data_IF_573082488235
#
_entry.id   IF_573082488235
#
_cell.length_a   1.000
_cell.length_b   1.000
_cell.length_c   1.000
_cell.angle_alpha   90.00
_cell.angle_beta   90.00
_cell.angle_gamma   90.00
#
_symmetry.space_group_name_H-M   'P 1'
#
loop_
_entity.id
_entity.type
_entity.pdbx_description
1 polymer ?
#
# COMPACT_ATOMS: atom_id res chain seq x y z
N UNK A 1 -10.73 5.66 -7.42
CA UNK A 1 -10.21 4.15 -7.55
C UNK A 1 -10.02 3.58 -8.75
N UNK A 2 -9.81 4.73 -9.89
CA UNK A 2 -9.05 4.09 -10.95
C UNK A 2 -7.29 3.74 -11.22
N UNK A 3 -6.88 3.98 -10.31
CA UNK A 3 -5.71 2.91 -9.99
C UNK A 3 -5.28 2.05 -9.26
N UNK A 4 -4.33 1.44 -9.73
CA UNK A 4 -3.97 -0.29 -8.86
C UNK A 4 -3.02 0.56 -7.55
N UNK A 5 -3.94 0.29 -6.44
CA UNK A 5 -3.26 0.57 -5.44
C UNK A 5 -3.71 -0.18 -3.98
N UNK A 6 -3.22 -0.42 -2.86
CA UNK A 6 -3.75 -1.35 -1.88
C UNK A 6 -4.18 -1.05 -1.16
N UNK A 7 -5.22 0.22 -1.00
CA UNK A 7 -6.25 1.10 -0.20
C UNK A 7 -7.38 0.65 -1.05
N UNK A 8 -7.63 0.90 -2.55
CA UNK A 8 -8.37 0.95 -3.70
C UNK A 8 -8.50 -0.65 -3.69
N UNK A 9 -7.57 -1.95 -3.77
CA UNK A 9 -8.01 -2.91 -3.21
C UNK A 9 -8.09 -3.43 -2.11
N UNK A 10 -8.09 -3.18 -1.25
CA UNK A 10 -8.88 -3.24 0.56
C UNK A 10 -10.26 -2.89 0.46
N UNK A 11 -10.63 -1.65 -0.35
CA UNK A 11 -11.59 -0.81 -0.18
C UNK A 11 -12.87 -2.01 -0.83
N UNK A 12 -12.20 -2.57 -2.37
CA UNK A 12 -13.42 -3.17 -3.07
C UNK A 12 -13.69 -4.08 -2.41
N UNK A 13 -12.89 -5.04 -2.30
CA UNK A 13 -12.52 -6.37 -1.32
C UNK A 13 -13.40 -6.36 -0.57
N UNK A 14 -12.88 -5.22 0.86
CA UNK A 14 -14.11 -5.27 1.77
C UNK A 14 -15.27 -5.08 1.42
N UNK A 15 -15.49 -4.54 0.75
CA UNK A 15 -16.95 -3.46 0.91
C UNK A 15 -17.60 -4.80 -0.21
N UNK A 16 -16.90 -5.49 -0.85
CA UNK A 16 -17.73 -6.71 -1.50
C UNK A 16 -18.00 -7.64 -0.77
N UNK A 17 -16.66 -8.05 0.53
CA UNK A 17 -17.53 -9.45 1.32
C UNK A 17 -18.76 -8.62 1.90
N UNK A 18 -18.47 -7.33 2.70
CA UNK A 18 -19.59 -6.95 3.50
C UNK A 18 -20.78 -7.11 3.16
N UNK A 19 -21.01 -6.64 1.98
CA UNK A 19 -22.39 -6.76 0.84
C UNK A 19 -22.74 -8.21 1.42
N UNK A 20 -21.80 -9.41 0.45
CA UNK A 20 -22.42 -10.46 0.73
C UNK A 20 -22.61 -11.09 2.14
N UNK A 21 -22.12 -10.50 3.02
CA UNK A 21 -22.96 -10.43 4.52
C UNK A 21 -24.07 -9.80 5.02
N UNK A 22 -24.83 -9.07 4.30
CA UNK A 22 -25.63 -8.32 4.16
C UNK A 22 -25.88 -7.06 5.01
N UNK A 23 -24.76 -6.32 4.83
CA UNK A 23 -24.46 -5.36 5.17
C UNK A 23 -24.84 -4.21 3.95
N UNK A 24 -25.83 -2.87 4.02
CA UNK A 24 -25.83 -1.98 3.49
C UNK A 24 -24.16 -1.00 3.41
N UNK A 25 -23.49 -1.22 2.01
CA UNK A 25 -22.49 -0.72 2.27
C UNK A 25 -22.33 0.48 0.72
N UNK A 26 -21.88 1.62 0.92
CA UNK A 26 -21.62 2.70 0.48
C UNK A 26 -20.38 3.26 0.72
N UNK A 27 -19.72 2.99 -0.41
CA UNK A 27 -18.22 4.12 -0.81
C UNK A 27 -18.13 5.76 -0.90
N UNK A 28 -17.66 5.62 -0.55
CA UNK A 28 -17.73 7.81 -1.06
C UNK A 28 -16.00 7.76 -0.94
N UNK A 29 -16.05 8.14 -2.01
CA UNK A 29 -14.32 8.02 -2.49
C UNK A 29 -13.94 9.47 -3.25
N UNK A 30 -12.63 9.89 -4.19
CA UNK A 30 -12.46 11.14 -4.21
C UNK A 30 -11.18 10.64 -5.58
N UNK A 31 -11.71 11.00 -6.25
CA UNK A 31 -10.99 10.81 -7.97
C UNK A 31 -11.00 12.35 -8.89
N UNK A 32 -10.18 12.34 -9.71
CA UNK A 32 -9.77 13.49 -10.45
C UNK A 32 -10.68 13.16 -11.81
N UNK A 33 -11.85 12.28 -12.25
CA UNK A 33 -12.10 11.82 -13.45
C UNK A 33 -13.04 10.67 -12.43
N UNK A 34 -14.59 10.05 -13.09
CA UNK A 34 -15.82 9.76 -13.00
C UNK A 34 -15.21 8.04 -14.03
N UNK A 35 -15.03 7.12 -13.15
CA UNK A 35 -14.63 5.68 -14.01
C UNK A 35 -15.36 4.31 -13.03
N UNK A 36 -14.71 3.01 -13.71
CA UNK A 36 -15.38 2.34 -12.71
C UNK A 36 -13.92 1.96 -11.90
N UNK A 37 -13.95 1.19 -10.40
CA UNK A 37 -12.94 0.85 -10.13
C UNK A 37 -11.69 -0.19 -10.67
N UNK A 38 -10.43 0.36 -10.41
CA UNK A 38 -9.51 -1.09 -10.91
C UNK A 38 -9.60 -2.07 -10.82
N UNK A 39 -9.78 -2.63 -9.48
CA UNK A 39 -10.27 -3.68 -8.90
C UNK A 39 -12.03 -4.15 -8.69
N UNK A 40 -12.26 -5.50 -9.08
CA UNK A 40 -13.39 -5.69 -8.83
C UNK A 40 -13.96 -5.49 -7.28
N UNK A 41 -15.29 -4.92 -7.78
CA UNK A 41 -16.35 -4.65 -6.76
C UNK A 41 -17.61 -4.63 -6.61
N UNK A 42 -18.72 -5.71 -5.69
CA UNK A 42 -19.76 -5.72 -6.26
C UNK A 42 -20.38 -4.76 -6.12
N UNK A 43 -22.07 -5.52 -7.55
CA UNK A 43 -22.69 -3.95 -7.77
C UNK A 43 -23.46 -3.64 -6.72
N UNK A 44 -23.74 -4.25 -6.12
CA UNK A 44 -24.52 -3.62 -4.52
C UNK A 44 -24.18 -2.61 -3.83
N UNK A 45 -22.68 -2.54 -3.71
CA UNK A 45 -22.14 -1.47 -3.26
C UNK A 45 -22.06 0.08 -4.17
N UNK A 46 -22.73 0.80 -3.02
CA UNK A 46 -23.15 2.24 -3.81
C UNK A 46 -21.68 2.96 -3.97
N UNK A 47 -21.46 3.61 -5.03
CA UNK A 47 -20.38 4.26 -4.82
C UNK A 47 -20.15 5.80 -5.50
N UNK A 48 -19.26 7.10 -4.56
CA UNK A 48 -20.18 7.89 -5.14
C UNK A 48 -18.99 8.73 -4.83
N UNK A 49 -18.31 9.63 -6.09
CA UNK A 49 -17.12 10.59 -6.21
C UNK A 49 -17.40 11.80 -5.42
N UNK A 50 -16.99 12.41 -4.36
CA UNK A 50 -17.41 13.22 -3.98
C UNK A 50 -17.25 14.69 -4.63
N UNK A 51 -16.09 14.54 -5.41
CA UNK A 51 -15.93 16.04 -6.27
C UNK A 51 -16.91 15.85 -7.80
N UNK A 52 -17.59 15.36 -8.07
CA UNK A 52 -18.23 15.15 -9.16
C UNK A 52 -20.01 15.18 -8.41
N UNK A 53 -20.79 15.87 -9.11
CA UNK A 53 -22.52 15.97 -9.04
C UNK A 53 -23.02 16.27 -10.52
N UNK A 54 -24.20 15.21 -10.77
CA UNK A 54 -24.97 14.58 -12.07
C UNK A 54 -23.58 14.92 -13.15
N UNK A 55 -22.32 14.17 -13.05
CA UNK A 55 -21.50 13.67 -14.24
C UNK A 55 -20.78 14.79 -14.57
N UNK A 56 -20.53 15.93 -13.75
CA UNK A 56 -20.58 17.34 -13.34
C UNK A 56 -19.16 17.77 -12.30
N UNK A 57 -17.99 18.09 -12.27
CA UNK A 57 -17.00 18.09 -11.59
C UNK A 57 -17.25 19.54 -11.02
N UNK A 58 -17.62 19.49 -9.65
CA UNK A 58 -18.08 20.62 -9.10
C UNK A 58 -17.22 20.85 -7.57
N UNK A 59 -16.17 20.25 -7.49
CA UNK A 59 -15.16 20.52 -6.34
C UNK A 59 -13.35 21.16 -7.17
N UNK A 60 -12.93 21.93 -7.19
CA UNK A 60 -11.84 22.67 -7.27
C UNK A 60 -10.97 21.91 -6.74
N UNK A 61 -10.15 21.38 -6.47
CA UNK A 61 -9.04 20.71 -5.71
C UNK A 61 -7.89 21.68 -5.75
N UNK A 62 -7.67 22.78 -6.60
CA UNK A 62 -6.98 23.70 -6.86
C UNK A 62 -6.78 24.98 -5.70
N UNK A 63 -5.91 25.09 -5.09
CA UNK A 63 -5.43 26.21 -4.14
C UNK A 63 -6.04 27.70 -5.36
N UNK A 64 -7.63 28.72 -5.15
CA UNK A 64 -7.08 29.77 -5.57
C UNK A 64 -5.75 30.51 -5.29
N UNK A 65 -4.83 31.10 -6.34
CA UNK A 65 -3.72 31.61 -6.60
C UNK A 65 -3.44 32.81 -5.13
N UNK A 66 -4.25 33.32 -5.06
CA UNK A 66 -3.78 34.08 -3.41
C UNK A 66 -3.26 33.02 -2.09
N UNK A 67 -3.89 32.26 -1.75
CA UNK A 67 -3.87 31.21 -1.17
C UNK A 67 -2.56 30.18 -1.53
N UNK A 68 -1.98 29.92 -3.02
CA UNK A 68 -1.18 29.20 -3.29
C UNK A 68 -0.01 30.37 -2.65
N UNK A 69 -0.02 31.46 -2.97
CA UNK A 69 0.97 32.34 -2.55
C UNK A 69 1.40 32.27 -1.63
N UNK A 70 0.22 32.32 -0.82
CA UNK A 70 -0.02 32.31 1.02
C UNK A 70 0.88 30.55 1.77
N UNK A 71 0.29 29.72 1.16
CA UNK A 71 0.98 28.41 0.85
C UNK A 71 2.57 28.40 0.96
N UNK A 72 3.06 29.10 -0.34
CA UNK A 72 4.73 29.07 -0.72
C UNK A 72 5.30 29.99 0.40
N UNK A 73 4.54 31.00 1.10
CA UNK A 73 5.29 32.19 2.02
C UNK A 73 5.49 31.19 3.54
N UNK A 74 4.50 30.53 3.73
CA UNK A 74 4.10 29.72 5.06
C UNK A 74 4.93 28.50 5.18
N UNK A 75 5.56 27.80 3.90
CA UNK A 75 6.10 26.85 3.57
C UNK A 75 7.78 27.00 4.26
N UNK A 76 8.21 28.32 3.96
CA UNK A 76 9.17 29.02 4.69
C UNK A 76 9.45 29.03 5.93
N UNK A 77 8.44 29.07 6.58
CA UNK A 77 8.30 29.41 8.14
C UNK A 77 8.00 27.59 8.19
N UNK A 78 6.97 27.02 7.86
CA UNK A 78 7.09 25.44 7.96
C UNK A 78 6.57 24.86 7.35
N UNK A 79 6.82 23.48 7.20
CA UNK A 79 6.04 22.83 5.92
C UNK A 79 4.50 22.10 6.70
N UNK A 80 4.34 22.27 7.97
CA UNK A 80 3.32 21.42 8.59
C UNK A 80 2.35 22.84 8.71
N UNK A 81 2.89 24.04 8.01
CA UNK A 81 1.63 25.36 8.20
C UNK A 81 1.53 25.04 6.71
N UNK A 82 2.05 24.72 6.13
CA UNK A 82 1.73 25.69 4.70
C UNK A 82 1.05 23.74 4.05
N UNK A 83 1.07 23.00 5.03
CA UNK A 83 0.04 21.64 4.87
C UNK A 83 -1.14 21.74 5.23
N UNK A 84 -1.06 22.50 6.55
CA UNK A 84 -2.44 22.81 7.06
C UNK A 84 -3.52 24.00 6.56
N UNK A 85 -2.94 24.47 5.57
CA UNK A 85 -3.78 25.62 4.42
C UNK A 85 -4.45 24.75 3.26
N UNK A 86 -3.44 23.50 2.83
CA UNK A 86 -4.17 22.54 1.77
C UNK A 86 -5.57 21.57 2.44
N UNK A 87 -4.94 21.32 3.68
CA UNK A 87 -6.03 21.11 4.61
C UNK A 87 -7.45 21.48 4.48
N UNK A 88 -7.48 22.29 4.80
CA UNK A 88 -8.78 23.60 5.51
C UNK A 88 -9.24 24.17 3.95
N UNK A 89 -8.53 24.40 2.96
CA UNK A 89 -9.45 24.90 2.11
C UNK A 89 -9.95 23.56 1.26
N UNK A 90 -9.65 22.40 1.55
CA UNK A 90 -10.36 21.23 1.22
C UNK A 90 -11.32 20.62 1.87
N UNK A 91 -11.34 20.76 3.51
CA UNK A 91 -11.95 20.68 4.59
C UNK A 91 -13.53 21.44 4.06
N UNK A 92 -13.17 22.83 4.08
CA UNK A 92 -14.30 23.64 3.43
C UNK A 92 -15.26 23.43 2.74
N UNK A 93 -14.49 22.67 1.66
CA UNK A 93 -15.38 22.26 0.24
C UNK A 93 -16.07 20.87 0.75
N UNK A 94 -15.00 19.54 1.30
CA UNK A 94 -15.76 18.41 1.49
C UNK A 94 -16.62 18.56 2.76
N UNK A 95 -16.38 19.21 4.09
CA UNK A 95 -17.31 19.48 5.03
C UNK A 95 -19.18 19.11 4.84
N UNK A 96 -19.30 20.34 4.23
CA UNK A 96 -20.48 20.44 3.53
C UNK A 96 -21.18 19.01 2.70
N UNK A 97 -20.66 18.59 1.76
CA UNK A 97 -20.93 17.57 0.99
C UNK A 97 -20.75 16.30 1.25
N UNK A 98 -20.03 16.29 2.39
CA UNK A 98 -20.01 14.93 3.44
C UNK A 98 -21.38 14.86 4.48
N UNK A 99 -20.87 16.50 4.85
CA UNK A 99 -22.70 16.43 5.91
C UNK A 99 -24.01 16.04 5.10
N UNK A 100 -24.01 16.53 3.99
CA UNK A 100 -25.21 16.31 2.96
C UNK A 100 -25.37 15.25 2.35
N UNK A 101 -24.41 14.44 2.42
CA UNK A 101 -23.92 13.15 1.93
C UNK A 101 -24.64 12.19 2.51
N UNK A 102 -24.18 12.27 3.87
CA UNK A 102 -24.32 11.12 5.28
C UNK A 102 -26.07 11.45 5.68
N UNK A 103 -26.65 13.00 5.71
CA UNK A 103 -28.34 12.80 5.90
C UNK A 103 -29.02 12.29 4.73
N UNK A 104 -28.00 12.20 3.64
CA UNK A 104 -29.28 11.34 2.69
C UNK A 104 -28.97 9.81 2.91
N UNK A 105 -27.64 9.33 3.03
CA UNK A 105 -27.17 8.07 3.16
C UNK A 105 -26.54 7.96 4.78
N UNK A 106 -27.44 7.81 5.82
CA UNK A 106 -27.45 6.98 7.05
C UNK A 106 -26.53 6.11 7.01
N UNK A 107 -25.33 6.11 8.39
CA UNK A 107 -24.57 5.09 8.68
C UNK A 107 -24.44 4.73 9.85
N UNK A 108 -24.27 3.62 10.50
CA UNK A 108 -23.86 3.03 11.45
C UNK A 108 -22.17 3.24 11.77
N UNK A 109 -21.60 2.95 11.27
CA UNK A 109 -20.16 3.04 11.14
C UNK A 109 -19.05 3.62 10.24
N UNK A 110 -18.31 4.59 10.23
CA UNK A 110 -17.61 4.79 8.57
C UNK A 110 -16.05 4.69 9.10
N UNK A 111 -15.76 3.81 8.07
CA UNK A 111 -14.31 3.31 8.05
C UNK A 111 -13.16 4.46 7.23
N UNK A 112 -12.53 5.37 7.94
CA UNK A 112 -11.83 6.38 7.19
C UNK A 112 -10.27 5.90 6.72
N UNK A 113 -10.04 5.82 5.40
CA UNK A 113 -9.00 4.95 4.79
C UNK A 113 -7.78 6.19 5.50
N UNK A 114 -7.52 7.29 5.93
CA UNK A 114 -6.83 8.03 6.41
C UNK A 114 -7.01 8.80 7.61
N UNK A 115 -6.20 9.88 7.94
CA UNK A 115 -6.62 11.08 8.87
C UNK A 115 -6.85 12.17 8.64
N UNK A 116 -6.39 12.82 7.47
CA UNK A 116 -7.31 13.51 6.87
C UNK A 116 -8.61 13.35 6.64
N UNK A 117 -9.01 11.90 6.10
CA UNK A 117 -10.35 11.90 5.85
C UNK A 117 -11.11 11.58 6.66
N UNK A 118 -10.54 11.48 7.94
CA UNK A 118 -11.37 11.45 9.45
C UNK A 118 -11.60 13.16 9.51
N UNK A 119 -10.85 13.91 9.93
CA UNK A 119 -10.60 15.13 9.78
C UNK A 119 -11.90 15.68 9.00
N UNK A 120 -12.36 15.47 7.52
CA UNK A 120 -12.98 15.66 6.90
C UNK A 120 -14.70 15.43 7.57
N UNK A 121 -14.82 13.82 7.82
CA UNK A 121 -15.94 13.66 8.54
C UNK A 121 -16.00 13.89 9.79
N UNK A 122 -14.96 13.83 10.68
CA UNK A 122 -15.47 14.31 12.19
C UNK A 122 -15.63 15.64 12.51
N UNK A 123 -14.28 16.67 11.55
CA UNK A 123 -14.43 18.05 12.46
C UNK A 123 -14.71 18.84 10.87
N UNK A 124 -15.15 18.09 10.02
CA UNK A 124 -15.78 19.62 8.86
C UNK A 124 -16.81 19.34 8.36
N UNK A 125 -17.31 17.60 8.55
CA UNK A 125 -18.87 17.73 8.22
C UNK A 125 -19.60 17.48 9.59
N UNK A 126 -19.06 17.75 11.07
CA UNK A 126 -19.52 17.63 11.97
C UNK A 126 -20.46 15.98 12.52
N UNK A 127 -19.64 15.12 11.53
CA UNK A 127 -20.36 13.51 11.70
C UNK A 127 -20.56 13.15 13.01
N UNK A 128 -21.56 12.86 13.83
CA UNK A 128 -21.37 12.06 15.31
C UNK A 128 -21.48 10.71 14.87
N UNK A 129 -21.11 10.10 13.59
CA UNK A 129 -21.69 8.52 13.53
C UNK A 129 -20.40 8.17 14.53
N UNK A 130 -19.94 6.46 14.50
CA UNK A 130 -18.61 6.05 14.99
C UNK A 130 -18.13 5.77 13.80
N UNK A 131 -16.42 6.46 13.90
CA UNK A 131 -15.60 6.71 12.68
C UNK A 131 -14.07 5.69 13.77
N UNK A 132 -14.10 4.60 12.77
CA UNK A 132 -12.64 3.73 12.74
C UNK A 132 -11.47 4.50 11.15
N UNK A 133 -10.86 5.06 12.58
CA UNK A 133 -9.32 6.03 11.45
C UNK A 133 -8.27 4.35 11.23
N UNK A 134 -8.15 4.57 10.16
CA UNK A 134 -7.34 3.80 9.20
C UNK A 134 -5.93 3.78 9.08
N UNK A 135 -4.59 3.81 9.73
CA UNK A 135 -3.26 3.85 9.22
C UNK A 135 -2.82 3.12 8.23
N UNK A 136 -2.94 3.33 6.96
CA UNK A 136 -2.45 3.01 6.29
C UNK A 136 -0.67 2.31 5.58
N UNK A 137 0.32 3.13 6.75
CA UNK A 137 1.36 3.37 6.58
C UNK A 137 2.14 2.69 7.74
N UNK A 138 3.32 3.42 7.85
CA UNK A 138 4.41 2.80 9.36
C UNK A 138 3.51 4.26 10.35
N UNK A 139 2.87 3.94 11.60
CA UNK A 139 2.16 4.62 12.51
C UNK A 139 3.68 5.43 12.85
N UNK A 140 4.63 4.57 12.82
CA UNK A 140 5.94 5.77 13.58
C UNK A 140 6.49 6.66 12.92
N UNK A 141 5.76 6.61 11.18
CA UNK A 141 6.31 7.83 10.48
C UNK A 141 5.11 8.62 10.28
N UNK A 142 3.79 7.83 10.22
CA UNK A 142 2.42 9.25 9.87
C UNK A 142 2.25 9.82 10.69
N UNK A 143 2.30 9.15 12.45
CA UNK A 143 1.51 10.07 13.33
C UNK A 143 2.29 11.21 13.74
N UNK A 144 3.51 11.46 14.08
CA UNK A 144 3.96 12.55 14.20
C UNK A 144 4.14 14.38 13.38
N UNK A 145 3.71 13.43 11.93
CA UNK A 145 3.21 14.25 10.82
C UNK A 145 1.97 15.08 10.75
N UNK A 146 0.84 14.19 11.62
CA UNK A 146 0.24 14.87 11.39
C UNK A 146 -0.57 16.36 12.45
N UNK A 147 -1.60 16.88 11.40
CA UNK A 147 -1.77 18.35 11.88
C UNK A 147 -2.71 18.28 13.25
N UNK A 148 -2.49 19.42 13.99
CA UNK A 148 -3.17 19.53 15.13
C UNK A 148 -4.39 19.02 15.00
N UNK A 149 -5.28 19.56 13.64
CA UNK A 149 -6.62 19.51 13.73
C UNK A 149 -6.60 17.69 13.44
N UNK A 150 -6.08 17.05 12.67
CA UNK A 150 -6.02 15.94 12.66
C UNK A 150 -5.75 15.13 13.45
N UNK A 151 -4.88 15.03 14.70
CA UNK A 151 -4.85 14.93 15.66
C UNK A 151 -5.71 14.87 16.66
N UNK A 152 -6.78 15.81 16.47
CA UNK A 152 -7.44 16.34 17.44
C UNK A 152 -9.15 15.34 16.93
N UNK A 153 -8.97 15.15 15.38
CA UNK A 153 -10.17 14.46 14.48
C UNK A 153 -9.96 12.83 15.21
N UNK A 154 -8.23 12.15 14.93
CA UNK A 154 -8.29 11.25 15.07
C UNK A 154 -8.44 10.72 16.80
N UNK A 155 -8.33 12.05 17.58
CA UNK A 155 -8.40 11.60 18.70
C UNK A 155 -9.96 11.31 18.97
N UNK A 156 -10.79 11.22 18.61
CA UNK A 156 -12.39 11.53 18.65
C UNK A 156 -12.79 10.30 17.91
N UNK A 157 -11.94 9.64 17.41
CA UNK A 157 -12.25 8.00 16.35
C UNK A 157 -12.63 6.84 17.47
N UNK A 158 -13.97 6.45 17.22
CA UNK A 158 -14.14 5.11 17.93
C UNK A 158 -13.36 4.13 17.93
N UNK A 159 -12.52 3.77 17.03
CA UNK A 159 -11.24 2.85 16.67
C UNK A 159 -9.99 3.46 16.02
N UNK A 160 -8.66 3.10 16.37
CA UNK A 160 -7.53 3.31 15.26
C UNK A 160 -6.91 1.62 14.80
N UNK A 161 -7.30 2.12 13.88
CA UNK A 161 -6.55 0.49 13.06
C UNK A 161 -5.27 1.31 12.43
N UNK A 162 -4.42 -0.20 12.45
CA UNK A 162 -3.13 -0.23 12.37
C UNK A 162 -2.77 -1.83 11.45
N UNK A 163 -1.86 -1.52 10.57
CA UNK A 163 -1.83 -2.72 9.70
C UNK A 163 -0.98 -3.86 10.74
N UNK A 164 -0.27 -3.65 11.80
CA UNK A 164 1.02 -4.70 12.18
C UNK A 164 0.78 -4.63 14.11
N UNK A 165 0.13 -5.72 14.31
CA UNK A 165 0.07 -5.95 16.05
C UNK A 165 1.83 -5.26 16.57
N UNK A 166 2.87 -5.32 16.03
CA UNK A 166 3.99 -4.58 16.33
C UNK A 166 3.44 -2.68 16.66
N UNK A 167 2.72 -2.45 15.74
CA UNK A 167 2.53 -1.25 15.60
C UNK A 167 1.54 -0.68 16.85
N UNK A 168 0.81 -1.71 17.26
CA UNK A 168 -0.24 -0.85 18.55
C UNK A 168 0.23 -0.14 19.21
N UNK A 169 1.55 -1.13 19.60
CA UNK A 169 2.08 -0.11 21.01
C UNK A 169 2.50 1.51 20.98
N UNK A 170 2.86 1.77 19.67
CA UNK A 170 3.12 3.17 18.72
C UNK A 170 2.10 3.72 18.74
N UNK A 171 1.15 3.43 18.36
CA UNK A 171 -0.26 4.21 17.95
C UNK A 171 -0.82 4.50 19.41
N UNK A 172 -0.82 3.50 20.27
CA UNK A 172 -1.19 4.03 22.21
C UNK A 172 -0.32 5.23 22.22
N UNK A 173 0.57 4.85 21.83
CA UNK A 173 1.74 6.00 22.56
C UNK A 173 0.74 7.41 22.12
N UNK A 174 0.37 7.82 21.14
CA UNK A 174 0.39 8.94 20.21
C UNK A 174 -1.28 9.25 20.74
N UNK A 175 -2.06 7.81 20.74
CA UNK A 175 -3.47 8.05 21.20
C UNK A 175 -4.01 7.26 22.32
N UNK A 176 -4.00 7.25 23.47
CA UNK A 176 -3.76 6.67 24.80
C UNK A 176 -5.53 6.25 25.30
N UNK A 177 -6.21 7.17 25.07
CA UNK A 177 -7.66 7.17 25.18
C UNK A 177 -8.37 6.11 23.80
N UNK A 178 -7.93 6.13 22.90
CA UNK A 178 -8.67 5.34 21.90
C UNK A 178 -7.82 4.01 21.45
N UNK A 179 -9.06 3.02 21.24
CA UNK A 179 -8.83 1.36 21.37
C UNK A 179 -8.04 1.07 19.63
N UNK A 180 -7.04 0.54 19.94
CA UNK A 180 -6.57 0.34 18.94
C UNK A 180 -6.03 -1.20 18.52
N UNK A 181 -6.58 -1.31 17.18
CA UNK A 181 -6.52 -2.74 16.51
C UNK A 181 -5.42 -3.14 15.15
N UNK A 182 -5.02 -4.48 15.40
CA UNK A 182 -3.85 -4.75 14.39
C UNK A 182 -5.13 -5.61 13.35
N UNK A 183 -5.14 -4.88 11.90
CA UNK A 183 -5.60 -5.72 11.17
C UNK A 183 -4.97 -5.26 9.82
N UNK A 184 -4.12 -6.19 9.43
CA UNK A 184 -3.26 -6.22 7.84
C UNK A 184 -4.32 -6.61 6.90
N UNK A 185 -3.78 -6.01 5.62
CA UNK A 185 -4.03 -6.89 4.05
C UNK A 185 -4.74 -8.34 3.90
N UNK A 186 -5.91 -8.30 3.68
CA UNK A 186 -5.75 -9.85 2.50
C UNK A 186 -5.14 -9.85 2.10
N UNK A 187 -4.70 -11.22 1.67
CA UNK A 187 -3.55 -11.71 1.26
C UNK A 187 -3.94 -12.70 0.52
N UNK A 188 -4.98 -12.68 -0.60
CA UNK A 188 -5.43 -13.47 -1.55
C UNK A 188 -4.23 -14.88 -1.93
N UNK A 189 -4.92 -15.94 -1.84
CA UNK A 189 -4.48 -17.50 -2.14
C UNK A 189 -3.86 -17.33 -4.15
N UNK A 190 -2.60 -17.22 -4.09
CA UNK A 190 -1.97 -17.65 -5.57
C UNK A 190 -2.75 -18.47 -6.02
N UNK A 191 -3.20 -18.31 -7.95
CA UNK A 191 -4.25 -18.88 -8.29
C UNK A 191 -2.63 -20.03 -8.91
N UNK A 192 -1.51 -19.83 -9.03
CA UNK A 192 -0.62 -20.49 -9.63
C UNK A 192 0.64 -20.37 -8.86
N UNK A 193 0.83 -21.83 -8.45
CA UNK A 193 2.25 -21.94 -7.42
C UNK A 193 3.19 -21.75 -8.27
N UNK A 194 4.60 -20.53 -8.10
CA UNK A 194 5.89 -20.53 -8.56
C UNK A 194 6.86 -22.12 -8.37
N UNK A 195 7.82 -22.39 -8.60
CA UNK A 195 8.55 -23.10 -8.85
C UNK A 195 9.59 -23.09 -8.51
N UNK A 196 10.80 -22.15 -7.56
CA UNK A 196 11.84 -21.63 -8.01
C UNK A 196 12.60 -22.22 -7.62
N UNK A 197 12.86 -23.99 -7.65
CA UNK A 197 13.65 -24.76 -7.72
C UNK A 197 14.14 -25.90 -9.19
N UNK A 198 12.79 -25.41 -10.04
CA UNK A 198 13.08 -26.21 -11.05
C UNK A 198 14.44 -25.68 -11.92
N UNK A 199 15.02 -26.41 -12.79
CA UNK A 199 16.08 -26.19 -13.73
C UNK A 199 16.01 -25.25 -15.41
N UNK A 200 15.90 -23.97 -15.49
CA UNK A 200 15.25 -23.25 -16.66
C UNK A 200 16.60 -23.07 -17.40
N UNK A 201 16.29 -22.72 -18.70
CA UNK A 201 17.22 -21.87 -19.36
C UNK A 201 17.70 -20.42 -19.06
N UNK A 202 16.23 -19.96 -18.25
CA UNK A 202 16.87 -18.65 -17.97
C UNK A 202 16.07 -18.61 -16.19
N UNK A 203 16.78 -17.76 -15.56
CA UNK A 203 15.75 -17.69 -14.38
C UNK A 203 15.58 -16.24 -13.70
N UNK A 204 15.02 -16.26 -13.43
CA UNK A 204 13.99 -14.72 -12.95
C UNK A 204 14.15 -14.08 -11.16
N UNK A 205 14.40 -12.88 -11.59
CA UNK A 205 14.43 -11.86 -10.21
C UNK A 205 13.38 -11.02 -10.31
N UNK A 206 11.75 -10.79 -9.69
CA UNK A 206 10.70 -10.07 -10.05
C UNK A 206 11.05 -8.96 -9.01
N UNK A 207 10.21 -8.08 -9.32
CA UNK A 207 10.33 -7.38 -8.67
C UNK A 207 8.85 -6.05 -8.84
N UNK A 208 7.85 -6.16 -8.04
CA UNK A 208 6.50 -5.84 -8.32
C UNK A 208 5.96 -4.17 -7.82
N UNK A 209 5.82 -3.35 -8.47
CA UNK A 209 5.42 -1.94 -7.80
C UNK A 209 5.84 -1.01 -8.85
N UNK A 210 5.39 0.54 -8.80
CA UNK A 210 5.61 1.41 -9.69
C UNK A 210 7.13 2.22 -9.10
N UNK A 211 7.52 2.25 -10.38
CA UNK A 211 9.22 2.56 -10.34
C UNK A 211 9.25 4.01 -10.30
N UNK A 212 10.01 4.36 -8.60
CA UNK A 212 10.13 5.20 -8.31
C UNK A 212 11.34 5.11 -6.60
N UNK A 213 11.64 6.54 -6.97
CA UNK A 213 13.02 6.67 -5.79
C UNK A 213 12.15 5.59 -4.01
N UNK A 214 11.24 6.14 -4.03
CA UNK A 214 10.37 4.87 -2.48
C UNK A 214 10.54 3.67 -2.61
N UNK A 215 10.21 3.08 -3.84
CA UNK A 215 10.35 1.75 -4.05
C UNK A 215 12.00 1.84 -4.68
N UNK A 216 12.48 2.47 -4.52
CA UNK A 216 14.36 1.76 -5.03
C UNK A 216 14.99 1.12 -5.53
N UNK A 217 14.26 0.70 -7.11
CA UNK A 217 14.70 -0.20 -8.07
C UNK A 217 15.85 -0.46 -8.28
N UNK A 218 16.89 0.87 -8.06
CA UNK A 218 18.20 1.31 -8.81
C UNK A 218 18.83 0.63 -7.78
N UNK A 219 18.61 -0.02 -6.41
CA UNK A 219 19.05 -0.82 -5.89
C UNK A 219 19.66 -2.40 -6.11
N UNK A 220 18.16 -2.78 -7.02
CA UNK A 220 18.16 -3.65 -7.27
C UNK A 220 19.07 -4.25 -8.29
N UNK A 221 18.91 -3.22 -9.61
CA UNK A 221 19.32 -3.29 -11.28
C UNK A 221 20.96 -2.94 -10.85
N UNK A 222 21.51 -2.22 -9.25
CA UNK A 222 23.00 -2.13 -9.19
C UNK A 222 23.38 -3.23 -8.71
N UNK A 223 22.53 -4.14 -7.38
CA UNK A 223 23.47 -4.98 -6.80
C UNK A 223 23.34 -6.72 -7.84
N UNK A 224 22.36 -6.45 -9.06
CA UNK A 224 22.18 -7.33 -9.95
C UNK A 224 23.47 -7.23 -11.04
N UNK A 225 23.52 -5.99 -11.29
CA UNK A 225 24.93 -5.81 -12.14
C UNK A 225 26.51 -5.70 -11.53
N UNK A 226 26.79 -6.35 -10.32
CA UNK A 226 28.06 -6.35 -9.82
C UNK A 226 27.65 -7.97 -9.64
N UNK A 227 26.33 -8.77 -10.54
CA UNK A 227 26.72 -10.74 -10.47
C UNK A 227 26.43 -10.96 -11.88
N UNK A 228 26.00 -10.06 -12.87
CA UNK A 228 25.88 -10.37 -14.03
C UNK A 228 26.01 -11.35 -15.08
N UNK A 229 27.97 -11.10 -14.86
CA UNK A 229 28.71 -11.94 -15.70
C UNK A 229 28.77 -12.99 -14.75
N UNK A 230 28.28 -13.47 -13.53
CA UNK A 230 28.59 -14.58 -12.94
C UNK A 230 27.77 -15.76 -12.61
N UNK A 231 26.53 -15.30 -13.34
CA UNK A 231 24.95 -15.57 -13.51
C UNK A 231 24.62 -15.06 -14.79
N UNK A 232 24.59 -15.96 -16.35
CA UNK A 232 24.32 -15.64 -16.99
C UNK A 232 22.91 -15.74 -18.09
N UNK A 233 22.70 -16.95 -17.03
CA UNK A 233 21.39 -17.65 -17.27
C UNK A 233 20.14 -16.53 -16.27
N UNK A 234 20.58 -15.66 -15.35
CA UNK A 234 19.61 -14.83 -14.36
C UNK A 234 18.87 -13.37 -15.05
N UNK A 235 17.45 -13.09 -15.29
CA UNK A 235 17.38 -12.28 -15.29
C UNK A 235 16.73 -10.83 -14.16
N UNK A 236 16.31 -9.43 -14.34
CA UNK A 236 15.41 -9.08 -13.75
C UNK A 236 14.53 -8.35 -14.07
N UNK A 237 13.09 -8.41 -13.72
CA UNK A 237 12.12 -7.84 -14.44
C UNK A 237 11.17 -6.95 -13.32
N UNK A 238 11.46 -5.60 -13.43
CA UNK A 238 10.18 -4.86 -13.16
C UNK A 238 9.09 -4.52 -13.76
N UNK A 239 8.19 -4.74 -12.65
CA UNK A 239 7.21 -4.37 -13.26
C UNK A 239 5.87 -3.23 -12.53
N UNK A 240 5.20 -2.93 -13.16
CA UNK A 240 4.75 -1.03 -12.51
C UNK A 240 4.39 -0.02 -13.61
N UNK A 241 3.97 1.02 -13.07
CA UNK A 241 4.07 2.03 -13.64
C UNK A 241 5.39 2.77 -14.13
N UNK A 242 5.76 3.16 -14.99
CA UNK A 242 7.28 3.41 -15.58
C UNK A 242 7.55 5.07 -16.27
N UNK A 243 6.80 5.83 -16.22
CA UNK A 243 6.81 7.15 -16.67
C UNK A 243 7.23 7.89 -15.88
N UNK A 244 7.79 7.71 -14.54
CA UNK A 244 8.45 8.60 -13.98
C UNK A 244 9.88 8.84 -14.57
N UNK A 245 10.68 10.20 -13.76
CA UNK A 245 12.01 11.00 -14.26
C UNK A 245 12.76 9.70 -13.38
N UNK A 246 12.06 9.15 -12.04
CA UNK A 246 12.88 8.20 -12.07
C UNK A 246 13.19 6.56 -12.87
N UNK A 247 12.47 5.80 -13.19
CA UNK A 247 12.76 5.11 -14.07
C UNK A 247 13.50 5.78 -15.19
N UNK A 248 13.21 6.83 -15.96
CA UNK A 248 13.85 7.06 -17.33
C UNK A 248 15.65 6.72 -16.72
N UNK A 249 15.91 7.49 -15.72
CA UNK A 249 17.03 7.67 -14.88
C UNK A 249 18.21 6.55 -14.52
N UNK A 250 17.04 5.21 -14.54
CA UNK A 250 17.07 4.03 -14.46
C UNK A 250 17.28 3.13 -15.45
N UNK A 251 16.73 3.50 -16.60
CA UNK A 251 16.64 2.70 -18.01
C UNK A 251 18.15 3.29 -18.75
N UNK A 252 18.48 4.67 -18.28
CA UNK A 252 19.78 5.22 -18.67
C UNK A 252 21.23 4.47 -18.38
N UNK A 253 20.78 4.42 -16.74
CA UNK A 253 21.89 3.73 -16.07
C UNK A 253 21.99 2.40 -16.60
N UNK A 254 21.18 1.67 -17.02
CA UNK A 254 21.06 -0.01 -17.48
C UNK A 254 22.00 -0.05 -18.79
N UNK A 255 21.55 0.82 -19.67
CA UNK A 255 22.02 0.92 -20.63
C UNK A 255 23.82 1.36 -20.55
N UNK A 256 23.92 2.23 -19.26
CA UNK A 256 25.71 2.87 -19.43
C UNK A 256 26.01 1.50 -19.11
N UNK A 257 25.70 0.23 -18.25
CA UNK A 257 26.23 -0.79 -18.00
C UNK A 257 26.04 -1.72 -18.81
N UNK A 258 25.60 -1.46 -19.72
CA UNK A 258 25.41 -2.76 -21.14
C UNK A 258 24.57 -3.91 -20.42
N UNK A 259 23.33 -3.66 -19.59
CA UNK A 259 22.73 -4.65 -19.34
C UNK A 259 21.00 -4.37 -19.28
N UNK A 260 20.94 -3.42 -20.59
CA UNK A 260 19.54 -4.14 -21.52
C UNK A 260 19.23 -4.85 -21.64
N UNK A 261 20.00 -6.34 -21.80
CA UNK A 261 19.55 -7.46 -21.86
C UNK A 261 19.30 -8.24 -21.02
N UNK A 262 19.06 -8.24 -19.79
CA UNK A 262 19.61 -8.71 -18.70
C UNK A 262 18.38 -8.05 -17.48
N UNK A 263 18.14 -6.79 -17.80
CA UNK A 263 17.15 -6.10 -16.74
C UNK A 263 16.06 -5.58 -17.59
N UNK A 264 15.19 -5.91 -17.53
CA UNK A 264 13.74 -5.37 -18.20
C UNK A 264 12.80 -4.16 -17.32
N UNK A 265 12.41 -3.02 -17.68
CA UNK A 265 11.26 -2.64 -17.12
C UNK A 265 10.01 -2.78 -17.94
N UNK A 266 8.79 -3.75 -17.48
CA UNK A 266 8.06 -4.38 -18.37
C UNK A 266 6.93 -3.78 -18.17
N UNK A 267 6.59 -2.58 -17.46
CA UNK A 267 5.41 -2.02 -17.37
C UNK A 267 4.31 -2.45 -16.68
N UNK A 268 3.29 -1.79 -16.84
CA UNK A 268 2.16 -2.52 -15.95
C UNK A 268 1.23 -3.59 -16.54
N UNK A 269 1.16 -4.62 -15.86
CA UNK A 269 0.37 -5.94 -16.27
C UNK A 269 -0.97 -6.38 -15.58
N UNK A 270 -2.16 -6.75 -16.49
CA UNK A 270 -2.84 -7.44 -15.73
C UNK A 270 -3.02 -8.67 -15.25
N UNK A 271 -1.90 -9.50 -15.73
CA UNK A 271 -1.49 -10.60 -15.47
C UNK A 271 -0.13 -11.17 -14.42
N UNK A 272 -0.51 -10.27 -13.35
CA UNK A 272 0.59 -10.22 -12.42
C UNK A 272 0.99 -11.47 -11.53
N UNK A 273 -0.53 -12.54 -11.65
CA UNK A 273 0.49 -13.72 -11.09
C UNK A 273 0.98 -14.88 -11.87
N UNK A 274 1.24 -14.76 -13.48
CA UNK A 274 1.53 -15.24 -14.23
C UNK A 274 3.57 -14.97 -13.97
N UNK A 275 3.28 -13.51 -13.49
CA UNK A 275 4.95 -13.12 -13.32
C UNK A 275 5.63 -13.92 -12.47
N UNK A 276 4.99 -14.08 -10.69
CA UNK A 276 5.06 -14.63 -9.77
C UNK A 276 5.30 -16.23 -9.90
N UNK A 277 4.64 -16.21 -10.72
CA UNK A 277 4.68 -18.48 -11.47
C UNK A 277 5.90 -18.54 -12.01
N UNK A 278 6.09 -17.65 -13.04
CA UNK A 278 7.66 -17.66 -13.79
C UNK A 278 8.91 -17.15 -12.99
N UNK A 279 8.92 -16.54 -12.05
CA UNK A 279 10.05 -15.88 -11.16
C UNK A 279 10.50 -17.01 -10.01
N UNK A 280 12.08 -16.55 -9.95
CA UNK A 280 12.65 -17.94 -8.91
C UNK A 280 12.88 -16.85 -7.60
N UNK A 281 12.57 -15.83 -7.58
CA UNK A 281 13.31 -14.83 -6.33
C UNK A 281 12.27 -13.60 -6.86
N UNK A 282 11.49 -13.43 -5.32
CA UNK A 282 10.91 -11.73 -5.68
C UNK A 282 12.04 -11.06 -4.38
N UNK A 283 11.80 -9.59 -4.91
CA UNK A 283 13.00 -8.71 -4.25
C UNK A 283 12.30 -7.36 -4.30
N UNK A 284 12.00 -7.01 -3.03
CA UNK A 284 11.13 -5.51 -3.10
C UNK A 284 12.39 -4.69 -1.71
N UNK A 285 13.58 -3.83 -2.52
CA UNK A 285 14.06 -2.69 -1.84
C UNK A 285 13.70 -1.65 -1.65
N UNK A 286 12.35 -1.55 -1.12
CA UNK A 286 11.10 -0.23 -1.14
C UNK A 286 12.05 0.10 0.36
N UNK A 287 12.00 1.55 0.20
CA UNK A 287 12.56 2.24 1.49
C UNK A 287 11.57 2.81 2.58
N UNK A 288 9.72 2.42 1.99
CA UNK A 288 9.14 2.77 3.07
C UNK A 288 7.72 1.94 2.38
N UNK A 289 6.88 0.74 3.44
CA UNK A 289 5.78 0.28 3.04
C UNK A 289 4.93 -0.03 4.19
N UNK A 290 3.54 0.35 3.95
CA UNK A 290 3.03 -0.03 5.33
C UNK A 290 2.29 -1.58 5.20
N UNK A 291 2.15 -2.02 3.91
CA UNK A 291 1.84 -3.45 4.04
C UNK A 291 2.13 -3.86 2.40
N UNK A 292 3.64 -4.22 2.15
CA UNK A 292 3.77 -4.19 0.95
C UNK A 292 3.24 -5.72 0.02
N UNK A 293 1.74 -5.39 -0.19
CA UNK A 293 0.88 -6.23 -0.98
C UNK A 293 1.64 -7.30 -1.81
N UNK A 294 2.48 -6.23 -3.08
CA UNK A 294 3.28 -7.41 -4.34
C UNK A 294 3.76 -8.23 -3.13
N UNK A 295 5.15 -8.03 -2.68
CA UNK A 295 5.69 -9.28 -1.73
C UNK A 295 4.82 -10.13 -0.83
N UNK A 296 3.79 -9.68 -0.58
CA UNK A 296 2.73 -10.96 0.38
C UNK A 296 2.31 -11.92 -1.11
N UNK A 297 1.55 -11.24 -1.83
CA UNK A 297 1.64 -12.09 -2.91
C UNK A 297 2.68 -13.31 -3.55
N UNK A 298 3.78 -12.39 -4.02
CA UNK A 298 5.34 -13.39 -4.00
C UNK A 298 5.20 -14.38 -2.98
N UNK A 299 5.05 -14.20 -1.80
CA UNK A 299 4.74 -15.08 -0.52
C UNK A 299 3.67 -16.55 -0.88
N UNK A 300 2.58 -15.77 -1.56
CA UNK A 300 1.20 -16.67 -1.36
C UNK A 300 1.80 -17.59 -2.50
N UNK A 301 2.38 -17.08 -3.70
CA UNK A 301 2.91 -17.55 -4.58
C UNK A 301 4.03 -19.00 -4.50
N UNK A 302 4.82 -18.57 -3.48
CA UNK A 302 5.76 -19.83 -2.75
C UNK A 302 6.86 -19.02 -3.19
N UNK A 303 7.38 -17.67 -3.41
CA UNK A 303 8.57 -17.69 -3.72
C UNK A 303 9.48 -16.73 -2.35
N UNK A 304 11.36 -17.04 -2.18
CA UNK A 304 12.00 -16.57 -1.29
C UNK A 304 11.84 -15.46 -1.90
N UNK A 305 11.83 -14.13 -0.71
CA UNK A 305 11.80 -12.93 -0.72
C UNK A 305 12.76 -11.97 0.01
N UNK A 306 13.32 -11.01 -1.19
CA UNK A 306 14.68 -10.16 -0.60
C UNK A 306 13.81 -9.01 -0.13
N UNK A 307 14.20 -8.25 0.75
CA UNK A 307 13.98 -6.71 1.03
C UNK A 307 14.41 -5.88 2.24
N UNK A 308 14.49 -4.42 2.46
CA UNK A 308 15.29 -4.12 3.15
C UNK A 308 14.93 -4.03 4.81
N UNK A 309 15.51 -4.42 5.58
CA UNK A 309 15.66 -4.31 6.88
C UNK A 309 14.68 -3.03 7.86
N UNK A 310 15.20 -2.54 7.47
CA UNK A 310 14.74 -0.58 7.79
C UNK A 310 13.44 -0.16 7.36
N UNK A 311 12.79 -1.21 6.46
CA UNK A 311 11.04 -1.00 5.70
C UNK A 311 10.23 -1.60 6.74
N UNK A 312 9.31 -0.93 7.11
CA UNK A 312 8.55 -1.36 8.39
C UNK A 312 7.81 -2.15 8.23
N UNK A 313 6.95 -2.12 6.53
CA UNK A 313 6.51 -3.42 5.95
C UNK A 313 6.99 -4.56 5.62
N UNK A 314 7.97 -4.52 5.24
CA UNK A 314 8.97 -5.46 4.68
C UNK A 314 9.27 -6.61 5.65
N UNK A 315 9.89 -6.01 6.56
CA UNK A 315 10.30 -6.51 8.04
C UNK A 315 9.53 -6.67 8.89
N UNK A 316 8.60 -6.75 8.69
CA UNK A 316 6.90 -7.63 9.05
C UNK A 316 6.64 -9.27 8.60
N UNK A 317 6.76 -9.11 7.03
CA UNK A 317 6.62 -10.07 6.35
C UNK A 317 7.82 -10.86 6.13
N UNK A 318 8.88 -10.65 5.90
CA UNK A 318 10.07 -11.25 5.98
C UNK A 318 10.84 -11.87 7.16
N UNK A 319 11.01 -13.17 7.44
CA UNK A 319 11.40 -13.48 8.60
C UNK A 319 12.70 -14.19 7.92
N UNK A 320 13.98 -13.15 8.54
CA UNK A 320 15.25 -13.56 8.34
C UNK A 320 16.05 -14.94 8.38
N UNK A 321 16.14 -15.30 7.24
CA UNK A 321 16.99 -16.82 6.88
C UNK A 321 16.03 -17.38 6.96
N UNK A 322 14.70 -17.30 6.92
CA UNK A 322 13.30 -18.13 7.19
C UNK A 322 12.70 -18.12 6.16
N UNK A 323 11.70 -17.15 5.91
CA UNK A 323 10.88 -17.00 4.31
C UNK A 323 11.87 -15.96 3.17
N UNK A 324 13.08 -15.74 3.52
CA UNK A 324 13.70 -14.88 2.81
C UNK A 324 15.06 -13.88 3.86
N UNK A 325 15.27 -13.39 2.88
CA UNK A 325 16.33 -12.11 3.77
C UNK A 325 15.93 -10.56 3.79
N UNK A 326 16.56 -10.03 5.09
CA UNK A 326 16.20 -8.75 4.88
C UNK A 326 17.68 -8.05 4.70
N UNK A 327 18.07 -7.23 3.74
CA UNK A 327 19.02 -6.41 3.89
C UNK A 327 19.22 -5.52 3.79
N UNK A 328 20.34 -4.56 4.12
CA UNK A 328 20.69 -3.12 4.52
C UNK A 328 20.12 -2.47 3.02
N UNK A 329 20.29 -1.06 3.06
CA UNK A 329 20.04 -0.35 1.96
C UNK A 329 21.50 -0.17 1.06
N UNK A 330 22.36 -1.43 0.67
CA UNK A 330 23.38 -1.31 -0.21
C UNK A 330 23.36 -2.33 -0.97
N UNK A 331 24.32 -1.93 -1.80
CA UNK A 331 24.12 -3.14 -3.35
C UNK A 331 25.07 -4.02 -2.89
N UNK A 332 26.00 -4.18 -2.15
CA UNK A 332 27.11 -5.04 -1.69
C UNK A 332 26.33 -6.15 -0.41
N UNK A 333 25.05 -6.06 0.34
CA UNK A 333 24.31 -6.30 0.98
C UNK A 333 23.53 -7.23 0.66
N UNK A 334 22.78 -6.62 -0.69
CA UNK A 334 21.59 -6.87 -1.78
C UNK A 334 22.63 -7.95 -2.79
N UNK A 335 23.23 -7.72 -3.56
CA UNK A 335 24.20 -8.45 -4.13
C UNK A 335 24.52 -9.94 -3.23
N UNK A 336 24.66 -10.03 -1.53
CA UNK A 336 24.97 -11.17 -1.41
C UNK A 336 23.97 -11.95 -1.17
N UNK A 337 22.75 -11.66 -0.85
CA UNK A 337 21.27 -12.00 -0.76
C UNK A 337 21.11 -12.57 -2.30
N UNK A 338 21.14 -12.15 -3.11
CA UNK A 338 20.89 -12.41 -4.23
C UNK A 338 21.90 -13.93 -4.53
N UNK A 339 23.08 -13.68 -4.28
CA UNK A 339 24.15 -14.95 -4.59
C UNK A 339 23.94 -16.55 -3.48
N UNK A 340 23.46 -16.04 -2.94
CA UNK A 340 22.68 -16.91 -1.78
C UNK A 340 21.67 -17.71 -2.74
N UNK A 341 20.89 -16.95 -3.01
CA UNK A 341 19.55 -17.83 -3.60
C UNK A 341 19.67 -18.06 -5.12
N UNK A 342 20.90 -17.62 -6.07
CA UNK A 342 20.91 -17.72 -7.38
C UNK A 342 21.55 -19.09 -7.37
N UNK A 343 22.49 -19.52 -6.11
CA UNK A 343 23.36 -20.51 -5.97
C UNK A 343 22.64 -21.79 -5.49
N UNK A 344 21.21 -21.53 -4.74
CA UNK A 344 21.04 -22.90 -3.70
C UNK A 344 19.37 -22.56 -4.50
N UNK A 345 19.07 -23.93 -5.23
CA UNK A 345 17.73 -23.95 -5.46
C UNK A 345 16.87 -24.41 -4.39
N UNK A 346 17.48 -25.49 -3.06
CA UNK A 346 16.67 -25.93 -2.06
C UNK A 346 16.58 -24.93 -0.99
N UNK A 347 17.14 -23.93 -1.12
CA UNK A 347 17.24 -22.86 -0.41
C UNK A 347 15.99 -21.77 -0.72
N UNK A 348 15.84 -21.28 -2.04
CA UNK A 348 14.93 -20.86 -2.87
C UNK A 348 13.56 -21.87 -2.22
N UNK A 349 13.15 -23.33 -2.42
CA UNK A 349 12.22 -24.15 -2.19
C UNK A 349 11.83 -24.11 -1.01
N UNK A 350 13.05 -24.17 -0.34
CA UNK A 350 12.27 -24.30 1.68
C UNK A 350 11.94 -22.75 2.07
N UNK A 351 12.66 -21.37 1.49
CA UNK A 351 12.07 -20.38 2.05
C UNK A 351 11.18 -19.89 1.14
N UNK A 352 10.52 -20.14 0.06
CA UNK A 352 9.43 -20.26 -0.81
C UNK A 352 7.99 -20.96 0.26
N UNK A 353 8.35 -22.06 0.12
CA UNK A 353 7.47 -22.94 1.12
C UNK A 353 6.68 -22.31 2.33
N UNK A 354 8.09 -21.82 2.79
CA UNK A 354 7.97 -21.22 4.43
C UNK A 354 7.70 -19.67 4.82
N UNK A 355 7.64 -18.83 3.53
CA UNK A 355 6.71 -17.56 2.77
C UNK A 355 5.01 -17.97 2.66
N UNK A 356 5.35 -19.14 1.90
CA UNK A 356 3.72 -19.53 1.94
C UNK A 356 2.47 -19.86 3.13
N UNK A 357 3.60 -20.63 3.76
CA UNK A 357 2.80 -21.15 4.25
C UNK A 357 2.80 -19.45 6.11
N UNK A 358 3.86 -18.92 6.00
CA UNK A 358 3.38 -17.87 6.87
C UNK A 358 2.17 -16.51 6.80
N UNK A 359 2.22 -16.12 5.11
CA UNK A 359 1.02 -15.75 4.65
C UNK A 359 -0.39 -16.33 4.63
N UNK A 360 -0.24 -17.18 4.98
CA UNK A 360 -1.79 -18.22 5.46
C UNK A 360 -2.74 -16.98 6.26
N UNK A 361 -1.84 -16.68 7.39
CA UNK A 361 -2.27 -16.14 8.77
C UNK A 361 -3.22 -14.64 8.10
N UNK A 362 -2.90 -14.26 6.98
CA UNK A 362 -3.49 -13.21 6.01
C UNK A 362 -4.48 -13.22 5.35
N UNK A 363 -5.02 -14.52 5.34
CA UNK A 363 -5.95 -15.05 4.16
C UNK A 363 -7.58 -14.21 4.64
N UNK A 364 -8.44 -13.98 2.96
CA UNK A 364 -9.43 -12.95 3.56
C UNK A 364 -10.53 -13.45 4.33
N UNK A 365 -10.60 -14.30 4.12
CA UNK A 365 -11.84 -14.88 5.31
C UNK A 365 -11.37 -14.31 6.81
N UNK A 366 -10.32 -14.52 7.33
CA UNK A 366 -9.92 -14.28 8.69
C UNK A 366 -9.84 -12.83 8.39
N UNK A 367 -9.07 -11.98 7.85
CA UNK A 367 -8.69 -10.51 7.60
C UNK A 367 -10.64 -10.14 7.58
N UNK A 368 -11.45 -10.63 7.05
CA UNK A 368 -12.74 -9.73 7.07
C UNK A 368 -13.55 -9.89 7.95
N UNK A 369 -13.45 -11.04 9.21
CA UNK A 369 -13.52 -11.85 9.96
C UNK A 369 -13.20 -10.46 11.16
N UNK A 370 -11.68 -10.13 11.10
CA UNK A 370 -11.50 -9.35 11.96
C UNK A 370 -12.29 -7.90 11.58
N UNK A 371 -12.35 -7.61 10.54
CA UNK A 371 -13.03 -6.27 10.30
C UNK A 371 -14.48 -6.17 10.31
N UNK A 372 -15.35 -7.21 10.50
CA UNK A 372 -16.44 -7.16 10.75
C UNK A 372 -17.14 -7.55 12.32
N UNK A 373 -15.57 -7.98 12.86
CA UNK A 373 -15.95 -7.96 14.39
C UNK A 373 -15.96 -6.84 15.83
N UNK A 374 -14.97 -5.72 14.71
CA UNK A 374 -14.17 -4.09 14.58
C UNK A 374 -15.79 -3.67 14.45
N UNK A 375 -16.25 -3.75 13.02
CA UNK A 375 -17.43 -2.80 12.94
C UNK A 375 -18.77 -3.27 13.85
N UNK A 376 -18.76 -4.29 14.21
CA UNK A 376 -20.53 -4.54 14.98
C UNK A 376 -19.69 -3.73 16.25
N UNK A 377 -18.55 -3.88 17.06
CA UNK A 377 -17.83 -3.78 18.25
C UNK A 377 -17.97 -1.77 18.52
N UNK A 378 -17.65 -1.32 17.35
CA UNK A 378 -18.33 0.00 17.28
C UNK A 378 -19.13 0.21 17.09
N UNK A 379 -20.13 -0.38 16.18
CA UNK A 379 -21.86 0.19 15.93
C UNK A 379 -22.83 0.21 17.38
N UNK A 380 -21.81 -0.61 18.49
CA UNK A 380 -22.78 -0.79 19.47
C UNK A 380 -22.13 0.32 20.48
N UNK A 381 -21.13 0.26 20.94
CA UNK A 381 -20.57 1.75 21.33
C UNK A 381 -21.31 3.61 21.26
#
# INVERSE_FOLDING_TARGET
MDMPGGVEKLTCYLSSDLVKKGYDVTVLYRDGIEGQPYFPIDPEVKQFNILFENGHKVVSEKLPFALRVYREVARLLSQKRAQGINAEFKGRQYGPRIRRFLAQYPADVILSCSAPSTKYVITDAGCKVPVVTMFRGDPAVQMPLLSDEEREAVAKSAAIQVLWPSKVAIAKKYFPKVPVVAIGNAVFPAKYRAAPGETKDTHLISCVGNVSGRKNQKLLAHAFGMLADRYPDWNVEFWGEKSSHYARTMEEEIRAKHLENRIFLKGKTSHIEEVYRQSDIFCIPSTSEGFPQGLAEAMSAGLPCIGLKTCGGTNELVQEGKTGFLVDNEQESLSRALSALMDDAELRIRMGKAGHEFVQQYKPDRMWAMWEELIQKVSKA
#
